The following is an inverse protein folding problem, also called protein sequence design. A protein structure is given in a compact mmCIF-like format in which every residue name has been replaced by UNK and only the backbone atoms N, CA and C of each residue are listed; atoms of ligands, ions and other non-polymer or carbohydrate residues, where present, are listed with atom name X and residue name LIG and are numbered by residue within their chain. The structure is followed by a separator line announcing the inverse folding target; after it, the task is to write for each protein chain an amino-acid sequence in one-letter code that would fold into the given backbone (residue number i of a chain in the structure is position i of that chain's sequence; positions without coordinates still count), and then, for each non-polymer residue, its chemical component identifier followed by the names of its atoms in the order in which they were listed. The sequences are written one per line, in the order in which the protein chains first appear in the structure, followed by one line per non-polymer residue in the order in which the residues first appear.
data_IF_277131009016
#
_entry.id   IF_277131009016
#
_cell.length_a   1.000
_cell.length_b   1.000
_cell.length_c   1.000
_cell.angle_alpha   90.00
_cell.angle_beta   90.00
_cell.angle_gamma   90.00
#
_symmetry.space_group_name_H-M   'P 1'
#
loop_
_entity.id
_entity.type
_entity.pdbx_description
1 polymer ?
#
# COMPACT_ATOMS: atom_id res chain seq x y z
N UNK A 1 22.44 -12.93 -4.29
CA UNK A 1 21.46 -12.82 -4.12
C UNK A 1 20.49 -12.21 -3.36
N UNK A 2 20.61 -10.98 -2.39
CA UNK A 2 19.96 -10.18 -1.88
C UNK A 2 19.62 -9.39 -3.09
N UNK A 3 20.67 -8.64 -3.86
CA UNK A 3 20.20 -7.88 -4.70
C UNK A 3 19.02 -7.90 -5.84
N UNK A 4 19.02 -9.15 -5.96
CA UNK A 4 18.28 -9.87 -7.25
C UNK A 4 16.73 -9.80 -6.73
N UNK A 5 16.61 -9.94 -5.55
CA UNK A 5 15.12 -10.28 -4.56
C UNK A 5 14.97 -8.95 -4.17
N UNK A 6 16.06 -7.52 -3.92
CA UNK A 6 15.70 -6.13 -3.16
C UNK A 6 15.21 -5.92 -4.57
N UNK A 7 15.74 -6.34 -5.68
CA UNK A 7 14.78 -5.07 -7.25
C UNK A 7 13.94 -5.81 -7.59
N UNK A 8 13.34 -6.98 -7.09
CA UNK A 8 12.06 -7.73 -7.49
C UNK A 8 11.19 -7.40 -6.26
N UNK A 9 11.47 -6.78 -5.41
CA UNK A 9 10.31 -6.53 -4.42
C UNK A 9 10.13 -5.15 -4.19
N UNK A 10 11.20 -4.18 -4.84
CA UNK A 10 10.61 -2.90 -4.90
C UNK A 10 11.91 -2.10 -3.95
N UNK A 11 12.32 -2.42 -2.79
CA UNK A 11 12.66 -1.82 -1.74
C UNK A 11 14.18 -0.93 -2.21
N UNK A 12 14.27 0.20 -1.99
CA UNK A 12 15.08 1.43 -1.90
C UNK A 12 15.53 0.67 -0.75
N UNK A 13 17.13 0.33 -0.91
CA UNK A 13 18.32 -0.34 0.28
C UNK A 13 17.80 -0.29 1.44
N UNK A 14 17.02 0.68 2.21
CA UNK A 14 16.34 1.11 3.70
C UNK A 14 14.74 0.07 3.21
N UNK A 15 14.86 -0.99 3.81
CA UNK A 15 13.52 -1.56 4.68
C UNK A 15 12.93 -0.94 5.90
N UNK A 16 13.30 -0.48 6.15
CA UNK A 16 12.19 0.32 7.27
C UNK A 16 11.71 1.93 7.10
N UNK A 17 12.04 2.55 5.73
CA UNK A 17 11.84 3.30 5.49
C UNK A 17 10.60 3.19 4.38
N UNK A 18 10.85 2.19 3.63
CA UNK A 18 9.62 1.53 2.35
C UNK A 18 8.65 1.09 3.13
N UNK A 19 8.81 0.27 4.52
CA UNK A 19 7.67 -0.69 4.90
C UNK A 19 6.63 0.67 5.72
N UNK A 20 7.12 1.66 6.18
CA UNK A 20 6.55 3.03 6.84
C UNK A 20 5.63 3.60 5.87
N UNK A 21 6.45 4.09 4.41
CA UNK A 21 6.16 4.62 3.64
C UNK A 21 5.18 3.70 2.77
N UNK A 22 4.95 2.91 3.08
CA UNK A 22 3.43 1.12 2.12
C UNK A 22 3.05 1.56 3.56
N UNK A 23 2.73 1.60 4.97
CA UNK A 23 1.72 1.50 5.95
C UNK A 23 1.53 3.47 5.67
N UNK A 24 2.08 3.83 5.49
CA UNK A 24 1.55 5.58 6.14
C UNK A 24 0.55 5.30 4.05
N UNK A 25 0.58 5.19 3.08
CA UNK A 25 0.04 5.09 1.98
C UNK A 25 -1.50 4.54 2.53
N UNK A 26 -1.14 3.29 3.16
CA UNK A 26 -2.27 2.10 3.15
C UNK A 26 -3.55 2.82 4.24
N UNK A 27 -2.88 3.50 4.84
CA UNK A 27 -4.13 4.11 6.63
C UNK A 27 -3.92 5.32 5.46
N UNK A 28 -3.72 6.12 4.61
CA UNK A 28 -4.79 7.76 3.75
C UNK A 28 -5.51 6.87 3.08
N UNK A 29 -5.27 5.93 2.43
CA UNK A 29 -6.27 5.05 1.16
C UNK A 29 -7.10 4.50 2.16
N UNK A 30 -6.92 3.90 3.39
CA UNK A 30 -8.07 3.65 4.21
C UNK A 30 -9.13 4.47 5.10
N UNK A 31 -8.23 5.41 5.39
CA UNK A 31 -8.73 6.58 5.89
C UNK A 31 -10.17 7.35 4.82
N UNK A 32 -9.74 7.58 3.61
CA UNK A 32 -10.46 8.11 2.45
C UNK A 32 -11.65 7.25 2.19
N UNK A 33 -10.86 6.43 2.45
CA UNK A 33 -12.56 5.05 1.74
C UNK A 33 -13.75 4.90 2.83
N UNK A 34 -13.06 4.96 4.36
CA UNK A 34 -14.00 5.00 5.54
C UNK A 34 -14.85 6.26 5.68
N UNK A 35 -14.16 7.67 5.29
CA UNK A 35 -15.01 8.78 5.53
C UNK A 35 -16.24 8.74 3.91
N UNK A 36 -15.45 8.26 3.08
CA UNK A 36 -16.61 8.05 2.21
C UNK A 36 -17.46 7.19 2.37
N UNK A 37 -17.44 5.73 2.60
CA UNK A 37 -18.15 4.88 3.38
C UNK A 37 -19.35 5.69 4.19
N UNK A 38 -19.26 5.72 5.42
CA UNK A 38 -19.76 6.50 6.23
C UNK A 38 -20.42 7.53 5.88
N UNK A 39 -19.60 8.97 5.14
CA UNK A 39 -20.50 9.70 4.44
C UNK A 39 -21.92 9.68 3.41
N UNK A 40 -21.62 8.19 3.24
CA UNK A 40 -23.16 8.24 1.49
C UNK A 40 -23.47 6.53 2.81
N UNK A 41 -23.19 6.49 3.74
CA UNK A 41 -24.27 5.30 4.52
C UNK A 41 -24.08 3.98 3.88
N UNK A 42 -22.93 3.55 3.19
CA UNK A 42 -22.79 2.89 2.71
C UNK A 42 -22.55 1.30 3.86
N UNK A 43 -21.74 1.71 4.65
CA UNK A 43 -20.98 0.87 5.56
C UNK A 43 -21.39 1.73 7.17
N UNK A 44 -21.56 0.25 8.05
CA UNK A 44 -21.41 0.95 9.32
C UNK A 44 -19.38 1.38 10.07
N UNK A 45 -19.56 1.71 11.07
CA UNK A 45 -18.41 1.89 11.85
C UNK A 45 -18.33 0.40 11.91
N UNK A 46 -18.95 -0.49 12.13
CA UNK A 46 -18.40 -1.81 12.77
C UNK A 46 -17.75 -2.64 11.68
N UNK A 47 -18.62 -2.71 10.70
CA UNK A 47 -18.60 -3.25 9.38
C UNK A 47 -17.25 -2.71 8.74
N UNK A 48 -17.07 -0.90 8.69
CA UNK A 48 -15.46 -0.79 8.12
C UNK A 48 -14.05 -1.43 8.81
N UNK A 49 -14.52 -1.46 10.58
CA UNK A 49 -13.54 -1.86 11.34
C UNK A 49 -13.21 -3.42 10.77
N UNK A 50 -13.84 -4.05 10.50
CA UNK A 50 -14.05 -5.71 9.86
C UNK A 50 -12.79 -5.69 9.01
N UNK A 51 -13.31 -4.92 7.61
CA UNK A 51 -12.83 -4.44 6.40
C UNK A 51 -11.33 -4.11 6.61
N UNK A 52 -10.66 -3.19 7.74
CA UNK A 52 -9.53 -2.75 7.80
C UNK A 52 -8.43 -4.09 7.34
N UNK A 53 -8.17 -5.17 7.62
CA UNK A 53 -7.39 -6.38 7.80
C UNK A 53 -7.15 -7.03 6.31
N UNK A 54 -8.59 -7.13 5.67
CA UNK A 54 -8.56 -7.19 3.89
C UNK A 54 -8.28 -6.33 2.87
N UNK A 55 -8.47 -4.54 2.96
CA UNK A 55 -8.10 -3.64 2.63
C UNK A 55 -6.38 -3.37 3.16
N UNK A 56 -6.17 -3.26 3.78
CA UNK A 56 -4.75 -3.05 3.99
C UNK A 56 -3.92 -3.93 3.38
N UNK A 57 -4.43 -5.50 3.54
CA UNK A 57 -3.38 -7.11 2.55
C UNK A 57 -3.48 -5.81 1.27
N UNK A 58 -4.84 -5.72 0.94
CA UNK A 58 -4.91 -4.99 -0.74
C UNK A 58 -4.02 -4.09 -0.97
N UNK A 59 -4.00 -3.32 0.40
CA UNK A 59 -3.60 -1.54 -0.11
C UNK A 59 -2.01 -2.32 -0.82
N UNK A 60 -1.18 -3.37 0.68
CA UNK A 60 0.19 -3.68 0.42
C UNK A 60 0.55 -4.57 -0.93
N UNK A 61 -0.27 -5.59 -1.60
CA UNK A 61 -0.71 -6.12 -2.95
C UNK A 61 -0.52 -5.11 -3.90
N UNK A 62 -1.49 -4.03 -4.14
CA UNK A 62 -1.90 -2.71 -5.03
C UNK A 62 -0.49 -2.23 -4.97
N UNK A 63 0.67 -2.00 -3.90
CA UNK A 63 1.80 -1.48 -3.82
C UNK A 63 2.98 -1.76 -4.63
N UNK A 64 2.70 -3.52 -3.90
CA UNK A 64 3.50 -4.36 -4.74
C UNK A 64 3.69 -4.55 -5.92
N UNK A 65 2.44 -4.05 -6.73
CA UNK A 65 2.01 -4.13 -8.04
C UNK A 65 2.81 -2.78 -8.63
N UNK A 66 2.36 -1.84 -8.28
CA UNK A 66 3.49 -0.72 -7.83
C UNK A 66 4.50 -0.61 -8.51
N UNK A 67 5.35 -0.81 -7.31
CA UNK A 67 6.78 -0.98 -7.34
C UNK A 67 7.50 -2.12 -8.16
N UNK A 68 6.64 -3.09 -8.86
CA UNK A 68 7.17 -4.00 -9.91
C UNK A 68 6.64 -3.49 -11.15
N UNK A 69 5.79 -2.65 -11.46
CA UNK A 69 5.36 -2.41 -12.76
C UNK A 69 5.39 -1.08 -13.05
N UNK A 70 5.03 -0.38 -12.42
CA UNK A 70 4.48 1.19 -12.17
C UNK A 70 5.91 2.60 -12.23
N UNK A 71 6.95 2.06 -11.44
CA UNK A 71 7.96 2.69 -11.48
C UNK A 71 8.89 3.02 -12.84
N UNK A 72 8.85 4.28 -13.25
CA UNK A 72 9.70 4.62 -14.24
C UNK A 72 10.87 4.48 -13.84
N UNK A 73 11.39 3.18 -15.07
CA UNK A 73 12.68 2.99 -15.01
C UNK A 73 13.24 4.17 -15.54
N UNK A 74 13.57 5.02 -14.82
CA UNK A 74 14.55 6.24 -15.03
C UNK A 74 15.44 5.57 -15.50
N UNK A 75 15.80 5.50 -17.11
CA UNK A 75 17.48 5.55 -17.48
C UNK A 75 18.45 5.58 -16.39
N UNK A 76 19.15 4.40 -16.70
CA UNK A 76 20.00 4.63 -15.37
C UNK A 76 21.20 5.87 -16.52
N UNK A 77 21.25 6.50 -15.63
CA UNK A 77 22.75 7.40 -16.39
C UNK A 77 24.45 6.76 -16.04
#
# INVERSE_FOLDING_TARGET
MSEMIERATGSSGDHVNDSLSRGLFVAVVQSILAFITIRVDALTSEDVVLLVPVTTMAGFLIWGLWDRFGRPRLPSA
#
